data_IF_567358605611
#
_entry.id   IF_567358605611
#
_cell.length_a   1.000
_cell.length_b   1.000
_cell.length_c   1.000
_cell.angle_alpha   90.00
_cell.angle_beta   90.00
_cell.angle_gamma   90.00
#
_symmetry.space_group_name_H-M   'P 1'
#
loop_
_entity.id
_entity.type
_entity.pdbx_description
1 polymer ?
#
# COMPACT_ATOMS: atom_id res chain seq x y z
N UNK A 1 14.65 -20.03 3.57
CA UNK A 1 13.85 -19.78 2.42
C UNK A 1 13.30 -18.38 3.01
N UNK A 2 12.22 -17.75 2.13
CA UNK A 2 12.00 -16.36 3.12
C UNK A 2 11.15 -16.58 4.37
N UNK A 3 10.10 -17.14 4.22
CA UNK A 3 9.36 -17.13 5.10
C UNK A 3 9.93 -18.00 6.63
N UNK A 4 11.19 -18.75 6.68
CA UNK A 4 11.56 -18.94 7.66
C UNK A 4 12.68 -18.25 8.19
N UNK A 5 13.16 -16.92 6.97
CA UNK A 5 13.75 -15.62 7.66
C UNK A 5 13.19 -15.05 8.61
N UNK A 6 11.70 -15.02 8.09
CA UNK A 6 10.89 -13.70 8.79
C UNK A 6 10.59 -15.17 10.07
N UNK A 7 10.13 -15.82 10.02
CA UNK A 7 9.92 -16.72 11.40
C UNK A 7 10.98 -16.73 12.46
N UNK A 8 12.29 -16.45 11.92
CA UNK A 8 13.38 -16.41 12.63
C UNK A 8 13.68 -15.45 13.29
N UNK A 9 13.75 -14.10 12.52
CA UNK A 9 13.63 -13.08 13.14
C UNK A 9 12.72 -12.56 14.50
N UNK A 10 11.47 -13.25 14.21
CA UNK A 10 10.30 -12.66 14.72
C UNK A 10 10.60 -14.17 16.10
N UNK A 11 11.13 -14.98 15.55
CA UNK A 11 10.98 -15.91 17.01
C UNK A 11 12.38 -15.44 18.25
N UNK A 12 13.29 -14.73 17.54
CA UNK A 12 14.69 -14.09 18.15
C UNK A 12 14.15 -12.97 19.07
N UNK A 13 12.97 -11.90 18.16
CA UNK A 13 12.82 -10.85 18.99
C UNK A 13 11.89 -11.40 19.77
N UNK A 14 10.77 -12.50 19.31
CA UNK A 14 9.90 -12.92 20.95
C UNK A 14 10.72 -13.37 21.66
N UNK A 15 11.64 -14.25 22.15
CA UNK A 15 12.03 -14.41 23.18
C UNK A 15 13.06 -13.89 23.97
N UNK A 16 13.76 -12.62 22.78
CA UNK A 16 14.13 -11.52 23.72
C UNK A 16 13.02 -10.87 24.52
N UNK A 17 12.22 -10.45 24.48
CA UNK A 17 10.82 -9.83 24.94
C UNK A 17 10.45 -10.54 25.91
N UNK A 18 9.86 -11.14 26.34
CA UNK A 18 9.40 -12.42 26.89
C UNK A 18 10.79 -13.11 27.71
N UNK A 19 12.13 -12.78 27.65
CA UNK A 19 12.80 -13.49 28.68
C UNK A 19 12.64 -15.28 28.18
N UNK A 20 12.64 -15.87 27.27
CA UNK A 20 12.42 -16.89 26.75
C UNK A 20 13.41 -17.42 25.92
N UNK A 21 13.71 -18.96 25.44
CA UNK A 21 14.51 -19.60 24.52
C UNK A 21 13.96 -20.48 24.34
N UNK A 22 12.83 -20.46 23.37
CA UNK A 22 11.83 -21.33 22.60
C UNK A 22 12.28 -21.94 21.33
N UNK A 23 12.63 -22.62 21.15
CA UNK A 23 13.06 -23.86 19.82
C UNK A 23 11.72 -23.38 19.13
N UNK A 24 12.05 -23.13 17.52
CA UNK A 24 10.94 -23.10 16.36
C UNK A 24 9.95 -24.01 16.50
N UNK A 25 9.98 -25.09 17.17
CA UNK A 25 8.95 -26.38 17.20
C UNK A 25 8.25 -25.97 18.74
N UNK A 26 8.92 -25.71 19.50
CA UNK A 26 8.36 -25.14 21.16
C UNK A 26 7.37 -24.26 20.92
N UNK A 27 7.22 -23.12 20.04
CA UNK A 27 6.98 -21.57 19.96
C UNK A 27 5.95 -22.49 19.07
N UNK A 28 6.29 -23.14 17.65
CA UNK A 28 4.90 -23.82 17.25
C UNK A 28 3.58 -24.37 17.75
N UNK A 29 4.68 -25.61 18.72
CA UNK A 29 3.06 -26.27 19.51
C UNK A 29 2.40 -25.42 20.41
N UNK A 30 2.98 -24.70 21.35
CA UNK A 30 2.55 -23.73 22.26
C UNK A 30 2.19 -22.21 22.13
N UNK A 31 2.46 -22.02 20.97
CA UNK A 31 1.38 -20.46 20.72
C UNK A 31 1.14 -20.75 19.10
N UNK A 32 1.85 -21.29 18.00
CA UNK A 32 1.42 -21.03 16.52
C UNK A 32 0.12 -21.86 16.16
N UNK A 33 0.76 -23.35 16.77
CA UNK A 33 -1.11 -24.10 16.55
C UNK A 33 -1.83 -24.28 17.29
N UNK A 34 -1.50 -23.72 18.80
CA UNK A 34 -2.91 -23.31 19.33
C UNK A 34 -4.05 -22.19 19.08
N UNK A 35 -3.16 -21.03 18.27
CA UNK A 35 -3.66 -20.18 17.68
C UNK A 35 -3.94 -20.32 16.21
N UNK A 36 -3.54 -21.17 15.70
CA UNK A 36 -3.89 -21.03 14.47
C UNK A 36 -4.99 -22.39 14.00
N UNK A 37 -4.76 -23.19 14.48
CA UNK A 37 -4.95 -25.04 13.84
C UNK A 37 -5.96 -25.65 14.70
N UNK A 38 -5.47 -25.23 16.58
CA UNK A 38 -6.60 -25.90 17.20
C UNK A 38 -7.95 -25.59 17.71
N UNK A 39 -8.45 -24.53 16.84
CA UNK A 39 -10.02 -23.89 16.53
C UNK A 39 -10.73 -24.53 15.18
N UNK A 40 -11.92 -24.72 16.00
CA UNK A 40 -13.04 -24.76 14.30
C UNK A 40 -12.79 -23.90 13.08
N UNK A 41 -12.50 -22.39 13.62
CA UNK A 41 -12.12 -21.93 12.60
C UNK A 41 -10.50 -21.37 12.40
N UNK A 42 -9.86 -21.99 11.24
CA UNK A 42 -8.56 -21.87 11.35
C UNK A 42 -8.21 -20.88 10.92
N UNK A 43 -7.01 -19.71 11.33
CA UNK A 43 -6.39 -18.69 10.69
C UNK A 43 -5.81 -18.33 9.23
N UNK A 44 -5.43 -19.29 8.48
CA UNK A 44 -4.68 -19.81 8.01
C UNK A 44 -5.09 -21.09 7.25
N UNK A 45 -4.85 -21.08 5.71
CA UNK A 45 -5.71 -22.41 5.45
C UNK A 45 -3.65 -22.73 4.17
N UNK A 46 -3.21 -23.61 4.37
CA UNK A 46 -1.85 -24.19 3.59
C UNK A 46 -2.26 -25.14 3.10
N UNK A 47 -2.45 -25.04 1.47
CA UNK A 47 -3.24 -26.26 1.06
C UNK A 47 -2.32 -27.28 0.89
N UNK A 48 -2.57 -28.68 0.81
CA UNK A 48 -1.95 -29.82 1.13
C UNK A 48 -1.10 -30.25 2.19
N UNK A 49 -1.01 -29.24 3.28
CA UNK A 49 -0.98 -29.50 4.77
C UNK A 49 -1.70 -30.57 5.22
N UNK A 50 -1.38 -31.36 6.37
CA UNK A 50 -2.04 -32.24 7.02
C UNK A 50 -3.16 -31.53 7.86
N UNK A 51 -3.34 -30.48 8.17
CA UNK A 51 -4.35 -29.39 8.77
C UNK A 51 -5.45 -29.56 7.81
N UNK A 52 -5.18 -29.00 6.09
CA UNK A 52 -5.97 -29.20 5.46
C UNK A 52 -6.62 -30.91 4.73
N UNK A 53 -5.88 -31.54 4.79
CA UNK A 53 -6.16 -32.82 4.11
C UNK A 53 -6.75 -33.98 4.95
N UNK A 54 -7.84 -34.17 4.39
CA UNK A 54 -8.81 -34.68 5.71
C UNK A 54 -9.36 -35.87 4.95
N UNK A 55 -9.49 -36.73 6.19
CA UNK A 55 -10.01 -38.38 6.02
C UNK A 55 -11.38 -37.99 5.27
N UNK A 56 -12.01 -39.09 4.45
CA UNK A 56 -13.35 -39.08 4.24
C UNK A 56 -14.97 -38.67 5.55
N UNK A 57 -15.22 -37.43 5.00
CA UNK A 57 -16.50 -37.30 5.61
C UNK A 57 -15.75 -36.15 7.29
N UNK A 58 -14.70 -36.07 7.31
CA UNK A 58 -13.61 -35.24 7.79
C UNK A 58 -13.80 -33.15 6.98
N UNK A 59 -14.34 -32.34 8.32
CA UNK A 59 -14.24 -31.06 7.88
C UNK A 59 -14.05 -30.69 8.97
N UNK A 60 -12.71 -29.65 8.14
CA UNK A 60 -12.27 -28.64 9.52
C UNK A 60 -12.78 -28.46 11.03
N UNK A 61 -13.94 -27.26 10.67
CA UNK A 61 -14.92 -27.00 11.42
C UNK A 61 -15.59 -27.86 12.58
N UNK A 62 -15.15 -28.92 12.01
CA UNK A 62 -15.73 -30.40 12.63
C UNK A 62 -15.16 -31.37 13.71
N UNK A 63 -13.57 -30.57 13.40
CA UNK A 63 -13.15 -31.78 13.90
C UNK A 63 -12.78 -31.37 15.40
N UNK A 64 -12.77 -32.24 16.22
CA UNK A 64 -12.48 -32.36 18.08
C UNK A 64 -11.28 -31.88 18.08
N UNK A 65 -11.06 -31.62 19.40
CA UNK A 65 -9.51 -31.75 19.84
C UNK A 65 -8.70 -32.51 19.20
N UNK A 66 -8.51 -34.00 20.08
CA UNK A 66 -7.78 -34.86 19.62
C UNK A 66 -7.06 -34.90 18.28
N UNK A 67 -8.35 -35.17 17.30
CA UNK A 67 -8.49 -35.17 15.82
C UNK A 67 -7.59 -34.14 14.97
N UNK A 68 -7.57 -32.22 16.02
CA UNK A 68 -6.70 -31.63 16.02
C UNK A 68 -5.08 -31.97 16.33
N UNK A 69 -4.59 -32.47 17.34
CA UNK A 69 -3.97 -33.04 17.93
C UNK A 69 -3.40 -34.11 16.66
N UNK A 70 -3.90 -35.15 16.20
CA UNK A 70 -3.83 -35.98 15.10
C UNK A 70 -3.36 -35.21 13.94
N UNK A 71 -3.59 -34.57 13.49
CA UNK A 71 -3.15 -33.71 12.42
C UNK A 71 -1.85 -33.00 12.55
N UNK A 72 -1.95 -32.68 13.75
CA UNK A 72 -0.16 -32.02 14.76
C UNK A 72 0.85 -33.26 14.24
N UNK A 73 0.50 -34.31 14.48
CA UNK A 73 1.58 -35.13 14.85
C UNK A 73 1.92 -35.90 13.51
N UNK A 74 0.81 -36.02 12.49
CA UNK A 74 0.91 -35.88 11.41
C UNK A 74 1.95 -35.09 10.42
N UNK A 75 1.87 -33.64 10.73
CA UNK A 75 2.68 -32.82 10.62
C UNK A 75 4.02 -32.81 11.21
N UNK A 76 4.09 -33.36 12.52
CA UNK A 76 5.97 -33.58 12.78
C UNK A 76 6.13 -35.11 12.33
N UNK A 77 5.80 -35.87 12.28
CA UNK A 77 6.02 -36.78 11.19
C UNK A 77 6.72 -36.82 9.99
N UNK A 78 5.80 -36.09 9.29
CA UNK A 78 6.42 -35.75 8.06
C UNK A 78 7.43 -34.50 7.75
N UNK A 79 7.73 -33.87 8.82
CA UNK A 79 9.04 -33.48 9.09
C UNK A 79 9.97 -33.67 9.10
N UNK A 80 9.89 -34.99 9.74
CA UNK A 80 10.76 -35.82 10.58
C UNK A 80 11.59 -36.80 9.21
N UNK A 81 10.34 -37.40 9.10
CA UNK A 81 10.59 -38.41 7.97
C UNK A 81 10.93 -37.92 6.29
N UNK A 82 10.51 -36.81 5.83
CA UNK A 82 9.89 -36.09 4.72
C UNK A 82 11.28 -35.05 4.37
N UNK A 83 11.48 -35.06 2.88
CA UNK A 83 11.80 -34.19 2.31
C UNK A 83 10.99 -32.28 2.46
N UNK A 84 11.89 -31.44 2.38
CA UNK A 84 11.20 -30.27 2.80
C UNK A 84 10.64 -29.91 1.74
N UNK A 85 9.48 -30.09 1.41
CA UNK A 85 8.29 -29.72 0.20
C UNK A 85 7.31 -28.59 0.87
N UNK A 86 6.99 -28.16 -0.31
CA UNK A 86 5.43 -26.69 -0.42
C UNK A 86 4.20 -26.90 0.40
N UNK A 87 3.84 -28.51 1.18
CA UNK A 87 3.07 -29.31 1.94
C UNK A 87 3.41 -28.94 3.38
N UNK A 88 4.45 -29.16 3.38
CA UNK A 88 5.18 -28.96 4.88
C UNK A 88 6.09 -27.61 5.32
N UNK A 89 6.59 -27.12 4.43
CA UNK A 89 7.71 -26.40 4.59
C UNK A 89 7.25 -24.97 3.47
N UNK A 90 6.43 -24.29 3.97
CA UNK A 90 6.13 -23.08 3.12
C UNK A 90 6.91 -22.35 2.21
N UNK A 91 6.30 -21.63 1.06
CA UNK A 91 7.60 -20.94 0.56
C UNK A 91 8.43 -21.35 0.00
N UNK A 92 8.61 -23.27 -0.02
CA UNK A 92 9.38 -24.35 -0.53
C UNK A 92 9.04 -24.49 -1.88
N UNK A 93 9.48 -25.06 -2.80
CA UNK A 93 10.02 -26.16 -4.07
C UNK A 93 8.43 -27.14 -3.62
N UNK A 94 7.05 -27.24 -4.55
CA UNK A 94 6.36 -28.59 -4.49
C UNK A 94 7.36 -29.71 -4.81
N UNK A 95 6.17 -30.43 -4.57
CA UNK A 95 6.55 -32.33 -4.05
C UNK A 95 6.94 -32.38 -5.34
N UNK A 96 6.34 -31.97 -6.30
CA UNK A 96 6.76 -32.97 -8.19
C UNK A 96 7.70 -32.53 -8.45
N UNK A 97 8.61 -33.48 -8.86
CA UNK A 97 9.81 -33.54 -9.40
C UNK A 97 10.11 -32.23 -10.67
N UNK A 98 8.83 -32.10 -11.66
CA UNK A 98 8.94 -30.92 -12.06
C UNK A 98 9.14 -29.87 -12.11
N UNK A 99 10.25 -28.99 -12.02
CA UNK A 99 10.61 -27.93 -11.78
C UNK A 99 9.90 -26.75 -11.80
N UNK A 100 8.59 -26.52 -12.03
CA UNK A 100 7.83 -25.43 -12.30
C UNK A 100 6.25 -26.14 -11.84
N UNK A 101 6.15 -27.09 -10.73
CA UNK A 101 4.49 -26.62 -10.47
C UNK A 101 4.23 -25.52 -9.92
N UNK A 102 2.99 -25.30 -10.12
CA UNK A 102 2.43 -23.86 -10.58
C UNK A 102 1.98 -23.35 -8.93
N UNK A 103 2.13 -24.44 -7.88
CA UNK A 103 2.32 -24.35 -6.09
C UNK A 103 3.80 -24.05 -5.61
N UNK A 104 4.76 -24.26 -6.78
CA UNK A 104 5.86 -23.68 -6.18
C UNK A 104 6.25 -22.35 -5.91
N UNK A 105 6.97 -22.60 -4.42
CA UNK A 105 7.88 -21.03 -3.98
C UNK A 105 9.45 -20.63 -4.41
N UNK A 106 9.99 -19.89 -4.22
CA UNK A 106 11.44 -19.29 -4.51
C UNK A 106 12.21 -20.57 -4.80
N UNK A 107 11.98 -21.41 -6.00
CA UNK A 107 12.58 -22.49 -6.56
C UNK A 107 14.20 -22.07 -7.06
N UNK A 108 14.84 -22.43 -6.58
CA UNK A 108 16.60 -22.03 -6.81
C UNK A 108 17.30 -22.98 -7.60
N UNK A 109 18.07 -22.74 -8.32
CA UNK A 109 19.28 -23.60 -8.70
C UNK A 109 20.51 -23.79 -7.66
N UNK A 110 20.59 -22.70 -6.37
CA UNK A 110 21.18 -22.83 -5.63
C UNK A 110 20.99 -23.70 -4.64
N UNK A 111 21.41 -24.96 -4.41
CA UNK A 111 20.95 -26.03 -2.78
C UNK A 111 21.26 -25.01 -1.49
N UNK A 112 19.83 -24.59 -0.99
CA UNK A 112 19.88 -24.10 0.21
C UNK A 112 19.67 -25.03 1.41
N UNK A 113 20.14 -25.24 2.20
CA UNK A 113 20.32 -26.44 3.06
C UNK A 113 19.20 -25.82 3.87
N UNK A 114 18.42 -26.83 4.44
CA UNK A 114 17.14 -26.38 5.47
C UNK A 114 17.11 -27.40 6.11
N UNK A 115 16.87 -27.70 7.75
CA UNK A 115 16.47 -28.15 8.34
C UNK A 115 15.14 -28.52 9.05
N UNK A 116 14.40 -29.03 10.37
CA UNK A 116 13.63 -29.28 11.17
C UNK A 116 13.60 -27.66 11.31
N UNK A 117 14.05 -26.97 11.96
CA UNK A 117 13.85 -26.19 12.93
C UNK A 117 13.54 -24.74 11.67
N UNK A 118 13.74 -24.94 10.68
CA UNK A 118 13.93 -23.91 9.40
C UNK A 118 12.20 -24.21 8.43
N UNK A 119 11.99 -25.61 9.20
CA UNK A 119 10.93 -25.75 8.79
C UNK A 119 9.28 -25.40 9.64
N UNK A 120 9.58 -25.25 10.69
CA UNK A 120 8.85 -24.46 11.90
C UNK A 120 8.93 -23.25 11.46
N UNK A 121 9.71 -22.44 11.22
CA UNK A 121 10.18 -20.84 11.09
C UNK A 121 9.30 -20.56 9.61
N UNK A 122 8.95 -21.79 8.70
CA UNK A 122 8.16 -21.66 7.73
C UNK A 122 7.05 -21.21 8.02
N UNK A 123 6.54 -22.35 8.60
CA UNK A 123 5.09 -21.72 9.61
C UNK A 123 4.70 -20.67 10.22
N UNK A 124 5.79 -20.13 11.02
CA UNK A 124 5.49 -18.99 12.24
C UNK A 124 5.90 -17.62 10.97
N UNK A 125 6.83 -18.33 10.11
CA UNK A 125 6.78 -16.54 9.47
C UNK A 125 5.74 -16.54 8.41
N UNK A 126 4.75 -17.63 7.65
CA UNK A 126 3.89 -17.22 6.79
C UNK A 126 3.08 -17.14 7.55
N UNK A 127 2.41 -16.93 8.85
CA UNK A 127 1.47 -16.48 9.49
C UNK A 127 1.98 -14.77 9.67
N UNK A 128 3.04 -14.01 9.39
CA UNK A 128 3.39 -13.09 9.52
C UNK A 128 3.06 -11.85 8.23
N UNK A 129 2.81 -12.82 6.99
CA UNK A 129 2.69 -11.76 6.06
C UNK A 129 1.26 -10.77 6.03
N UNK A 130 1.68 -9.98 5.38
CA UNK A 130 1.06 -8.31 5.08
C UNK A 130 -0.19 -8.61 4.00
N UNK A 131 -1.08 -8.76 3.83
CA UNK A 131 -2.30 -8.91 3.08
C UNK A 131 -2.83 -7.15 2.04
N UNK A 132 -2.46 -7.10 1.27
CA UNK A 132 -2.62 -6.04 0.21
C UNK A 132 -3.74 -6.13 -0.84
N UNK A 133 -4.29 -4.65 -0.55
CA UNK A 133 -5.13 -5.14 -2.30
C UNK A 133 -4.44 -5.17 -3.50
N UNK A 134 -4.62 -5.77 -4.47
CA UNK A 134 -4.32 -6.07 -5.40
C UNK A 134 -4.12 -7.60 -5.50
N UNK A 135 -4.54 -8.54 -4.52
CA UNK A 135 -3.37 -9.77 -4.57
C UNK A 135 -2.21 -10.22 -3.77
N UNK A 136 -2.02 -9.64 -2.98
CA UNK A 136 -0.48 -9.61 -2.76
C UNK A 136 -0.34 -9.71 -1.48
N UNK A 137 0.92 -10.12 -0.81
CA UNK A 137 1.01 -10.21 0.62
C UNK A 137 2.70 -9.22 0.58
N UNK A 138 3.24 -9.14 1.90
CA UNK A 138 4.30 -8.25 2.09
C UNK A 138 5.03 -8.41 3.17
N UNK A 139 5.96 -9.44 3.22
CA UNK A 139 6.98 -9.86 4.81
C UNK A 139 7.89 -8.50 4.56
N UNK A 140 7.58 -7.89 5.74
CA UNK A 140 9.18 -7.16 6.17
C UNK A 140 9.77 -7.69 7.59
N UNK A 141 10.83 -7.72 7.79
CA UNK A 141 12.14 -8.26 8.03
C UNK A 141 12.52 -8.11 9.40
N UNK A 142 11.68 -6.92 10.13
CA UNK A 142 11.65 -5.94 10.84
C UNK A 142 11.08 -6.26 12.50
N UNK A 143 12.14 -6.78 13.93
CA UNK A 143 11.67 -7.26 14.55
C UNK A 143 9.88 -6.60 14.99
N UNK A 144 10.38 -5.17 15.54
CA UNK A 144 9.24 -4.31 15.59
C UNK A 144 7.78 -4.64 15.21
N UNK A 145 7.94 -4.77 13.79
CA UNK A 145 6.39 -4.92 12.42
C UNK A 145 6.34 -6.50 13.05
N UNK A 146 7.20 -7.64 12.98
CA UNK A 146 6.69 -8.60 13.35
C UNK A 146 5.99 -8.60 14.62
N UNK A 147 6.98 -8.76 15.75
CA UNK A 147 6.10 -8.69 17.17
C UNK A 147 4.59 -7.80 16.82
N UNK A 148 4.71 -6.81 16.46
CA UNK A 148 3.75 -5.93 16.05
C UNK A 148 1.88 -6.38 15.83
N UNK A 149 2.56 -7.70 14.48
CA UNK A 149 1.26 -8.13 14.31
C UNK A 149 1.38 -9.47 14.53
N UNK A 150 2.40 -10.01 15.70
CA UNK A 150 1.94 -11.26 16.55
C UNK A 150 1.28 -10.60 17.75
N UNK A 151 0.75 -9.46 18.26
CA UNK A 151 0.30 -8.99 19.14
C UNK A 151 -1.55 -9.04 18.65
N UNK A 152 -1.44 -9.01 17.48
CA UNK A 152 -2.55 -8.73 16.67
C UNK A 152 -3.37 -10.30 16.75
N UNK A 153 -2.52 -10.91 15.99
CA UNK A 153 -2.85 -12.83 16.08
C UNK A 153 -3.83 -12.92 17.31
N UNK A 154 -3.68 -12.55 18.55
CA UNK A 154 -4.51 -12.92 19.78
C UNK A 154 -6.02 -12.36 19.37
N UNK A 155 -6.09 -10.82 19.32
CA UNK A 155 -7.43 -9.99 19.12
C UNK A 155 -8.27 -10.56 18.09
N UNK A 156 -7.52 -11.48 16.85
CA UNK A 156 -8.11 -11.96 15.78
C UNK A 156 -8.79 -13.09 16.43
N UNK A 157 -8.14 -13.99 17.03
CA UNK A 157 -8.64 -15.52 17.89
C UNK A 157 -9.48 -15.25 18.83
N UNK A 158 -9.76 -14.10 19.22
CA UNK A 158 -10.40 -13.96 19.77
C UNK A 158 -11.79 -13.10 18.91
N UNK A 159 -11.60 -12.81 18.26
CA UNK A 159 -13.26 -12.61 17.09
C UNK A 159 -13.32 -14.10 16.58
N UNK A 160 -12.77 -14.53 15.92
CA UNK A 160 -12.99 -16.24 15.46
C UNK A 160 -13.58 -16.58 16.16
N UNK A 161 -13.67 -16.48 17.81
CA UNK A 161 -14.08 -17.35 18.70
C UNK A 161 -15.38 -17.34 19.10
N UNK A 162 -15.78 -15.61 19.24
CA UNK A 162 -16.57 -14.85 19.69
C UNK A 162 -18.25 -15.16 18.93
N UNK A 163 -19.02 -16.07 19.99
CA UNK A 163 -20.34 -16.48 19.20
C UNK A 163 -21.02 -15.27 18.74
N UNK A 164 -21.18 -14.19 19.08
CA UNK A 164 -22.14 -13.40 18.22
C UNK A 164 -21.43 -12.80 16.80
N UNK A 165 -20.18 -13.67 16.23
CA UNK A 165 -19.40 -13.61 15.35
C UNK A 165 -19.12 -14.03 14.53
N UNK A 166 -20.42 -15.32 15.03
CA UNK A 166 -20.23 -17.25 14.37
C UNK A 166 -19.76 -16.97 12.96
N UNK A 167 -20.71 -15.97 11.86
CA UNK A 167 -20.33 -15.68 10.50
C UNK A 167 -19.28 -15.20 10.03
N UNK A 168 -18.20 -14.83 10.84
CA UNK A 168 -16.56 -14.18 10.52
C UNK A 168 -15.66 -15.67 10.01
N UNK A 169 -15.42 -15.20 8.65
CA UNK A 169 -14.56 -15.92 7.78
C UNK A 169 -13.23 -16.34 8.38
N UNK A 170 -12.91 -17.56 8.93
CA UNK A 170 -11.53 -17.75 8.78
C UNK A 170 -10.58 -17.37 7.83
N UNK A 171 -9.32 -18.42 8.02
CA UNK A 171 -8.47 -18.14 6.87
C UNK A 171 -8.05 -16.90 6.11
N UNK A 172 -8.04 -16.04 6.66
CA UNK A 172 -7.39 -14.67 6.70
C UNK A 172 -6.31 -13.60 7.42
N UNK A 173 -5.49 -14.68 7.87
CA UNK A 173 -4.61 -14.03 8.68
C UNK A 173 -3.66 -13.12 7.99
N UNK A 174 -3.23 -13.02 6.22
CA UNK A 174 -2.88 -12.01 5.93
C UNK A 174 -3.33 -10.29 6.12
N UNK A 175 -4.50 -10.92 5.56
CA UNK A 175 -5.69 -9.46 5.51
C UNK A 175 -5.92 -8.83 6.67
N UNK A 176 -5.78 -9.98 8.00
CA UNK A 176 -5.89 -8.96 9.05
C UNK A 176 -4.72 -8.17 9.03
N UNK A 177 -3.51 -9.12 9.19
CA UNK A 177 -2.22 -8.62 9.77
C UNK A 177 -2.34 -7.29 8.84
N UNK A 178 -2.56 -7.08 7.75
CA UNK A 178 -2.60 -5.66 6.90
C UNK A 178 -3.49 -4.66 7.78
N UNK A 179 -4.63 -5.53 7.90
CA UNK A 179 -5.45 -4.32 8.15
C UNK A 179 -5.52 -4.03 10.22
N UNK A 180 -4.93 -4.61 10.58
CA UNK A 180 -4.18 -4.78 12.35
C UNK A 180 -3.03 -3.63 12.35
N UNK A 181 -1.78 -3.93 11.18
CA UNK A 181 -0.83 -2.75 11.24
C UNK A 181 -1.16 -1.85 10.95
N UNK A 182 -2.34 -1.30 10.19
CA UNK A 182 -2.86 -0.15 9.43
C UNK A 182 -3.48 0.31 10.71
N UNK A 183 -4.62 0.07 11.57
CA UNK A 183 -4.98 0.53 12.51
C UNK A 183 -4.02 0.50 13.63
N UNK A 184 -2.82 -0.26 14.32
CA UNK A 184 -2.53 -0.41 15.15
C UNK A 184 -1.03 0.70 15.05
N UNK A 185 -0.50 0.96 13.74
CA UNK A 185 0.11 2.29 13.21
C UNK A 185 -0.29 3.41 13.13
N UNK A 186 -2.14 3.42 13.20
CA UNK A 186 -2.97 4.59 12.40
C UNK A 186 -3.05 5.53 13.65
N UNK A 187 -3.13 7.34 13.43
CA UNK A 187 -4.11 7.46 14.11
C UNK A 187 -5.25 7.53 15.30
N UNK A 188 -5.66 6.11 14.92
CA UNK A 188 -6.71 5.85 15.56
C UNK A 188 -6.76 4.40 16.49
N UNK A 189 -5.73 4.35 16.73
CA UNK A 189 -5.44 3.32 17.48
C UNK A 189 -5.52 3.65 19.41
N UNK A 190 -6.04 3.00 20.07
CA UNK A 190 -6.42 3.17 21.26
C UNK A 190 -6.36 2.13 22.07
N UNK A 191 -5.82 1.69 23.50
CA UNK A 191 -5.43 0.23 23.80
C UNK A 191 -6.97 -0.28 23.98
N UNK A 192 -7.80 0.06 24.48
CA UNK A 192 -9.26 -0.24 25.19
C UNK A 192 -10.41 0.13 23.57
N UNK A 193 -9.93 -0.72 22.05
CA UNK A 193 -10.49 -0.47 21.22
C UNK A 193 -11.57 -1.82 21.47
N UNK A 194 -12.58 -1.71 20.84
CA UNK A 194 -13.74 -2.97 20.57
C UNK A 194 -14.19 -3.40 19.73
N UNK A 195 -14.59 -3.86 19.13
CA UNK A 195 -15.85 -4.73 17.57
C UNK A 195 -16.28 -3.13 16.79
N UNK A 196 -17.10 -2.92 18.00
CA UNK A 196 -18.02 -1.90 17.18
C UNK A 196 -16.88 -0.59 16.73
N UNK A 197 -15.80 -0.13 16.76
CA UNK A 197 -14.50 0.43 16.48
C UNK A 197 -13.99 -0.12 14.94
N UNK A 198 -13.58 -0.74 15.24
CA UNK A 198 -12.98 -1.52 13.55
C UNK A 198 -13.76 -1.77 12.91
N UNK A 199 -15.71 -1.91 12.99
CA UNK A 199 -16.47 -2.27 12.35
C UNK A 199 -17.12 -0.96 11.54
N UNK A 200 -16.75 0.13 12.89
CA UNK A 200 -16.86 1.49 12.18
C UNK A 200 -15.55 1.82 11.40
N UNK A 201 -13.85 1.35 11.26
CA UNK A 201 -13.38 2.02 10.42
C UNK A 201 -13.21 0.75 9.14
N UNK A 202 -14.28 0.57 8.56
CA UNK A 202 -14.74 -0.69 7.81
C UNK A 202 -13.53 -1.81 7.97
N UNK A 203 -13.12 -2.03 8.71
CA UNK A 203 -11.91 -3.57 8.79
C UNK A 203 -13.10 -4.92 8.65
N UNK A 204 -14.13 -4.53 8.67
CA UNK A 204 -15.02 -5.86 8.30
C UNK A 204 -16.04 -5.49 7.37
N UNK A 205 -16.53 -6.27 6.46
CA UNK A 205 -17.70 -6.19 5.37
C UNK A 205 -18.36 -7.32 5.77
N UNK A 206 -19.70 -6.92 5.09
CA UNK A 206 -20.63 -8.15 5.33
C UNK A 206 -20.61 -8.18 3.21
N UNK A 207 -20.36 -10.34 3.58
CA UNK A 207 -20.80 -10.61 1.88
C UNK A 207 -21.80 -11.16 2.11
N UNK A 208 -22.61 -11.39 1.16
CA UNK A 208 -24.32 -12.27 1.49
C UNK A 208 -24.22 -13.20 1.95
N UNK A 209 -23.04 -14.02 2.41
CA UNK A 209 -23.00 -14.96 2.76
C UNK A 209 -22.01 -15.07 4.57
N UNK A 210 -22.13 -13.87 4.66
CA UNK A 210 -21.01 -13.69 5.90
C UNK A 210 -20.15 -12.60 6.26
N UNK A 211 -19.36 -12.33 7.71
CA UNK A 211 -18.49 -11.42 7.72
C UNK A 211 -17.16 -11.50 6.97
N UNK A 212 -16.33 -10.58 6.43
CA UNK A 212 -14.79 -11.22 6.12
C UNK A 212 -14.04 -9.79 6.44
N UNK A 213 -12.83 -10.11 7.04
CA UNK A 213 -11.70 -8.95 6.72
C UNK A 213 -11.70 -8.46 5.38
N UNK A 214 -11.53 -7.12 5.39
CA UNK A 214 -11.44 -5.94 4.30
C UNK A 214 -9.94 -6.33 3.76
N UNK A 215 -9.47 -6.19 2.92
CA UNK A 215 -8.22 -6.16 1.94
C UNK A 215 -7.95 -4.88 2.43
N UNK A 216 -6.59 -4.09 2.84
CA UNK A 216 -6.45 -3.12 3.11
C UNK A 216 -5.87 -2.58 1.69
N UNK A 217 -5.90 -1.31 1.47
CA UNK A 217 -5.21 -0.29 0.33
C UNK A 217 -3.69 -0.07 0.95
N UNK A 218 -2.80 -0.65 -0.35
CA UNK A 218 -1.17 -0.77 0.33
C UNK A 218 -1.09 0.42 0.99
N UNK A 219 -1.36 1.41 -0.11
CA UNK A 219 -1.12 3.08 0.35
C UNK A 219 -1.50 3.29 1.67
N UNK A 220 -2.39 3.43 2.21
CA UNK A 220 -2.88 3.24 3.09
C UNK A 220 -2.38 3.09 4.50
N UNK A 221 -1.85 1.75 4.47
CA UNK A 221 -0.55 0.69 5.40
C UNK A 221 0.24 1.63 5.19
N UNK A 222 0.54 1.82 4.11
CA UNK A 222 2.22 2.78 3.86
C UNK A 222 2.23 3.92 4.38
N UNK A 223 0.99 4.70 4.58
CA UNK A 223 1.26 6.03 5.52
C UNK A 223 1.19 5.27 6.74
N UNK A 224 0.18 4.67 7.05
CA UNK A 224 0.41 4.27 8.53
C UNK A 224 1.46 3.31 9.50
N UNK A 225 2.53 2.91 8.49
CA UNK A 225 3.93 2.91 8.65
C UNK A 225 5.03 3.75 8.43
N UNK A 226 4.36 4.30 7.61
CA UNK A 226 5.24 5.79 7.66
C UNK A 226 5.34 7.04 8.90
N UNK A 227 4.10 6.55 9.01
CA UNK A 227 4.15 7.77 10.66
C UNK A 227 5.03 6.90 11.63
N UNK A 228 4.89 5.67 12.01
CA UNK A 228 5.81 5.36 13.24
C UNK A 228 7.28 5.13 12.59
N UNK A 229 8.02 4.75 11.54
CA UNK A 229 9.27 4.97 10.59
C UNK A 229 9.29 6.22 9.47
N UNK A 230 9.28 7.51 10.17
CA UNK A 230 9.43 8.65 9.06
C UNK A 230 10.42 8.92 8.12
N UNK A 231 11.82 8.18 8.92
CA UNK A 231 13.01 7.97 8.11
C UNK A 231 13.24 6.73 7.21
N UNK A 232 12.81 5.64 7.89
CA UNK A 232 13.22 4.57 7.42
C UNK A 232 12.95 4.03 6.39
N UNK A 233 14.12 3.40 5.77
CA UNK A 233 13.70 2.53 4.49
C UNK A 233 13.96 1.18 4.91
N UNK A 234 12.62 0.25 4.39
CA UNK A 234 12.43 -1.08 4.78
C UNK A 234 12.65 -2.08 3.01
N UNK A 235 13.14 -3.00 3.33
CA UNK A 235 13.01 -4.11 1.78
C UNK A 235 11.94 -4.86 2.14
N UNK A 236 11.29 -4.44 1.21
CA UNK A 236 9.73 -5.63 1.65
C UNK A 236 9.50 -6.75 0.32
N UNK A 237 9.71 -8.19 1.06
CA UNK A 237 9.47 -9.24 -0.26
C UNK A 237 7.83 -9.53 -0.70
N UNK A 238 7.63 -9.46 -1.67
CA UNK A 238 6.09 -9.11 -2.57
C UNK A 238 5.84 -10.32 -3.04
N UNK A 239 5.13 -10.90 -2.65
CA UNK A 239 4.55 -12.17 -3.00
C UNK A 239 2.75 -12.60 -2.84
N UNK A 240 2.42 -13.84 -3.69
CA UNK A 240 0.98 -14.29 -3.88
C UNK A 240 1.25 -15.34 -3.40
N UNK A 241 0.61 -16.32 -2.35
CA UNK A 241 0.31 -18.07 -2.30
C UNK A 241 -0.98 -17.96 -2.45
N UNK A 242 -1.22 -19.10 -3.60
CA UNK A 242 -2.56 -19.56 -3.77
C UNK A 242 -2.79 -20.94 -4.63
N UNK A 243 -3.52 -20.60 -5.76
CA UNK A 243 -3.32 -21.77 -6.54
C UNK A 243 -2.27 -21.75 -7.27
N UNK A 244 -2.08 -20.39 -7.43
CA UNK A 244 -0.87 -20.15 -8.32
C UNK A 244 0.12 -19.22 -7.89
N UNK A 245 1.54 -19.15 -7.53
CA UNK A 245 2.18 -18.55 -6.71
C UNK A 245 3.03 -17.39 -7.58
N UNK A 246 3.14 -15.93 -7.01
CA UNK A 246 3.75 -15.27 -7.69
C UNK A 246 4.44 -14.51 -7.23
N UNK A 247 5.45 -14.08 -7.76
CA UNK A 247 6.81 -13.20 -6.42
C UNK A 247 7.07 -12.11 -7.20
N UNK A 248 6.99 -10.89 -6.69
CA UNK A 248 7.46 -9.66 -7.23
C UNK A 248 9.15 -9.74 -7.09
N UNK A 249 9.10 -10.12 -5.92
CA UNK A 249 10.78 -10.30 -5.51
C UNK A 249 10.85 -9.06 -3.95
N UNK A 250 11.93 -8.80 -4.14
CA UNK A 250 12.24 -7.62 -2.84
C UNK A 250 12.20 -6.50 -3.32
N UNK A 251 11.47 -5.61 -2.70
CA UNK A 251 11.24 -4.05 -3.19
C UNK A 251 11.44 -2.99 -2.06
N UNK A 252 12.11 -2.02 -2.08
CA UNK A 252 12.73 -1.09 -1.28
C UNK A 252 11.44 -0.08 -0.87
N UNK A 253 11.07 0.67 0.30
CA UNK A 253 9.80 0.68 0.42
C UNK A 253 10.38 2.52 1.66
N UNK A 254 10.45 3.75 0.85
CA UNK A 254 10.58 4.73 1.61
C UNK A 254 10.09 5.54 2.19
N UNK A 255 9.20 5.16 3.52
CA UNK A 255 8.61 5.81 4.17
C UNK A 255 8.72 7.35 4.42
N UNK A 256 9.69 7.82 4.16
CA UNK A 256 9.86 9.29 4.12
C UNK A 256 8.98 10.04 3.04
N UNK A 257 8.59 9.27 1.95
CA UNK A 257 7.56 9.94 1.19
C UNK A 257 6.09 10.05 1.98
N UNK A 258 5.67 9.15 2.55
CA UNK A 258 4.59 9.13 3.25
C UNK A 258 4.61 10.56 4.16
N UNK A 259 5.01 10.78 4.92
CA UNK A 259 5.51 12.13 5.81
C UNK A 259 5.82 13.16 5.04
N UNK A 260 6.73 13.03 4.09
CA UNK A 260 6.57 14.30 3.25
C UNK A 260 5.08 14.57 2.44
N UNK A 261 4.60 13.92 2.13
CA UNK A 261 2.92 14.07 1.22
C UNK A 261 2.39 14.64 2.60
N UNK A 262 2.44 14.39 3.89
CA UNK A 262 1.29 14.92 5.12
C UNK A 262 1.99 16.17 4.83
N UNK A 263 3.15 16.15 5.69
CA UNK A 263 3.73 17.61 5.82
C UNK A 263 3.51 18.79 4.60
N UNK A 264 3.94 18.23 3.08
CA UNK A 264 3.06 19.14 1.84
C UNK A 264 2.17 19.93 2.02
N UNK A 265 0.53 18.62 2.14
CA UNK A 265 -0.70 18.86 2.33
C UNK A 265 -0.97 20.25 3.43
N UNK A 266 -0.40 19.97 4.48
CA UNK A 266 -0.32 21.17 5.75
C UNK A 266 0.15 22.34 5.53
N UNK A 267 1.30 22.34 4.76
CA UNK A 267 1.83 23.67 4.24
C UNK A 267 1.18 24.22 3.44
N UNK A 268 0.39 23.69 2.28
CA UNK A 268 -0.48 24.05 1.15
C UNK A 268 -1.74 24.84 1.78
N UNK A 269 -2.08 23.41 2.40
CA UNK A 269 -3.79 24.24 2.87
C UNK A 269 -3.46 24.94 4.04
N UNK A 270 -4.50 25.61 4.68
CA UNK A 270 -4.70 25.75 5.89
C UNK A 270 -6.05 24.98 6.48
N UNK A 271 -5.76 25.17 7.93
CA UNK A 271 -6.99 24.38 9.09
C UNK A 271 -8.42 24.35 8.78
N UNK A 272 -8.90 25.48 7.26
CA UNK A 272 -10.14 25.30 7.28
C UNK A 272 -10.77 24.05 6.01
N UNK A 273 -9.33 23.42 5.15
CA UNK A 273 -9.59 22.18 4.60
C UNK A 273 -9.12 21.06 5.40
N UNK A 274 -9.18 21.08 6.49
CA UNK A 274 -9.06 19.77 7.19
C UNK A 274 -9.78 18.53 6.77
N UNK A 275 -8.88 17.79 5.70
CA UNK A 275 -9.60 16.38 5.29
C UNK A 275 -9.16 14.90 6.57
N UNK A 276 -10.03 14.11 6.36
CA UNK A 276 -9.76 13.11 7.55
C UNK A 276 -8.49 12.62 7.39
N UNK A 277 -7.49 11.73 8.06
CA UNK A 277 -6.14 11.74 6.98
C UNK A 277 -6.32 10.23 6.63
N UNK A 278 -7.45 9.35 7.17
CA UNK A 278 -7.87 8.20 6.36
C UNK A 278 -8.51 8.50 4.40
N UNK A 279 -9.18 9.82 4.87
CA UNK A 279 -9.84 10.14 3.36
C UNK A 279 -8.72 10.35 2.65
N UNK A 280 -8.04 11.25 2.97
CA UNK A 280 -6.47 11.92 2.29
C UNK A 280 -5.81 10.47 1.77
N UNK A 281 -5.34 9.51 2.61
CA UNK A 281 -4.76 8.32 2.22
C UNK A 281 -5.63 7.66 1.45
N UNK A 282 -6.55 7.43 1.32
CA UNK A 282 -6.82 6.95 0.35
C UNK A 282 -6.80 7.35 -1.17
N UNK A 283 -6.73 8.33 -1.21
CA UNK A 283 -6.54 9.06 -2.93
C UNK A 283 -5.08 8.35 -3.42
N UNK A 284 -4.01 8.33 -2.88
CA UNK A 284 -2.70 8.28 -2.85
C UNK A 284 -2.77 6.76 -3.57
N UNK A 285 -1.44 6.21 -4.33
CA UNK A 285 -0.90 4.81 -4.34
C UNK A 285 -1.87 4.47 -5.58
N UNK A 286 -0.84 4.16 -6.68
CA UNK A 286 -0.91 3.34 -7.79
C UNK A 286 -1.63 2.03 -7.37
N UNK A 287 -2.00 1.17 -8.58
CA UNK A 287 -2.01 -0.49 -8.30
C UNK A 287 -0.15 -1.02 -7.98
N UNK A 288 -0.62 -1.61 -6.99
CA UNK A 288 0.65 -2.18 -6.27
C UNK A 288 1.79 -2.86 -7.53
N UNK A 289 1.47 -4.10 -7.79
CA UNK A 289 2.10 -4.08 -9.42
C UNK A 289 3.11 -3.24 -9.85
N UNK A 290 2.24 -2.00 -10.59
CA UNK A 290 2.57 -0.94 -11.17
C UNK A 290 3.85 -0.45 -9.98
N UNK A 291 3.19 0.00 -8.97
CA UNK A 291 4.25 0.62 -8.06
C UNK A 291 5.80 0.07 -7.94
N UNK A 292 5.75 -1.73 -7.87
CA UNK A 292 7.07 -2.36 -7.76
C UNK A 292 7.47 -2.29 -8.78
N UNK A 293 7.21 -2.15 -10.20
CA UNK A 293 7.70 -1.82 -11.54
C UNK A 293 8.47 -0.66 -11.70
N UNK A 294 8.55 0.31 -10.68
CA UNK A 294 9.08 1.65 -10.21
C UNK A 294 10.78 1.19 -9.75
N UNK A 295 10.59 -0.06 -9.38
CA UNK A 295 12.14 -0.30 -8.48
C UNK A 295 12.02 0.18 -7.21
N UNK A 296 10.80 0.78 -6.65
CA UNK A 296 11.02 1.11 -5.32
C UNK A 296 9.43 1.66 -4.81
N UNK A 297 9.26 1.74 -3.80
CA UNK A 297 8.38 1.91 -3.35
C UNK A 297 8.07 3.58 -2.49
N UNK A 298 7.97 4.58 -3.23
CA UNK A 298 8.08 5.95 -2.55
C UNK A 298 7.02 7.07 -3.00
N UNK A 299 7.38 7.95 -2.98
CA UNK A 299 6.69 8.92 -3.87
C UNK A 299 6.00 8.98 -5.04
N UNK A 300 6.88 8.30 -6.03
CA UNK A 300 6.23 8.11 -7.23
C UNK A 300 5.54 7.07 -7.43
N UNK A 301 5.46 6.25 -6.69
CA UNK A 301 4.54 5.37 -6.84
C UNK A 301 3.29 5.37 -5.97
N UNK A 302 3.31 6.64 -5.03
CA UNK A 302 1.97 7.24 -4.19
C UNK A 302 1.49 8.03 -5.41
N UNK A 303 1.67 8.19 -6.71
CA UNK A 303 0.72 9.26 -7.37
C UNK A 303 -0.93 8.98 -7.21
N UNK A 304 -1.77 9.74 -7.09
CA UNK A 304 -2.71 9.28 -7.37
C UNK A 304 -3.22 8.87 -8.75
N UNK A 305 -4.03 7.81 -8.45
CA UNK A 305 -4.16 6.64 -9.66
C UNK A 305 -4.96 7.69 -11.20
N UNK A 306 -6.24 8.66 -10.32
CA UNK A 306 -6.72 9.77 -11.67
C UNK A 306 -6.14 10.50 -11.59
N UNK A 307 -4.80 10.67 -11.45
CA UNK A 307 -3.99 11.69 -11.80
C UNK A 307 -3.34 11.82 -13.37
N UNK A 308 -2.86 10.53 -13.47
CA UNK A 308 -2.19 9.72 -14.88
C UNK A 308 -2.91 10.77 -16.23
N UNK A 309 -4.49 10.26 -15.92
CA UNK A 309 -5.46 11.04 -17.06
C UNK A 309 -5.74 12.53 -17.53
N UNK A 310 -4.52 13.10 -16.41
CA UNK A 310 -4.61 14.70 -17.26
C UNK A 310 -2.98 14.77 -17.82
N UNK A 311 -1.97 13.76 -17.65
CA UNK A 311 -0.86 14.39 -18.28
C UNK A 311 -1.47 14.50 -19.89
N UNK A 312 -0.57 16.02 -20.34
CA UNK A 312 -0.51 15.89 -21.62
C UNK A 312 -2.22 15.91 -22.48
N UNK A 313 -3.14 16.08 -21.37
CA UNK A 313 -4.86 15.73 -22.29
C UNK A 313 -5.67 16.79 -22.07
N UNK A 314 -6.46 17.13 -22.63
CA UNK A 314 -7.62 17.84 -22.83
C UNK A 314 -8.29 18.16 -21.36
N UNK A 315 -8.86 16.95 -21.24
CA UNK A 315 -9.36 16.74 -19.50
C UNK A 315 -8.82 18.23 -18.44
N UNK A 316 -10.15 18.26 -17.99
CA UNK A 316 -10.13 19.16 -16.77
C UNK A 316 -10.82 18.63 -15.63
N UNK A 317 -10.49 19.40 -14.86
CA UNK A 317 -11.23 19.38 -13.12
C UNK A 317 -12.20 19.94 -13.06
N UNK A 318 -13.30 19.02 -13.26
CA UNK A 318 -14.75 19.79 -12.83
C UNK A 318 -15.28 20.61 -12.11
N UNK A 319 -14.44 20.49 -10.74
CA UNK A 319 -14.83 21.03 -9.75
C UNK A 319 -15.88 21.33 -9.01
N UNK A 320 -17.34 20.67 -9.81
CA UNK A 320 -18.32 20.31 -9.45
C UNK A 320 -19.85 20.54 -8.06
N UNK A 321 -18.40 18.98 -7.73
CA UNK A 321 -18.63 18.35 -6.32
C UNK A 321 -17.61 18.60 -5.27
N UNK A 322 -17.74 18.43 -4.04
CA UNK A 322 -16.72 18.35 -3.11
C UNK A 322 -15.83 17.47 -3.09
N UNK A 323 -16.38 16.14 -3.72
CA UNK A 323 -15.02 15.12 -4.16
C UNK A 323 -14.01 15.49 -5.25
N UNK A 324 -14.24 16.60 -5.73
CA UNK A 324 -13.61 17.45 -6.91
C UNK A 324 -12.34 17.94 -6.20
N UNK A 325 -12.47 18.55 -5.95
CA UNK A 325 -11.66 19.47 -4.40
C UNK A 325 -10.84 18.49 -3.64
N UNK A 326 -11.57 17.66 -2.95
CA UNK A 326 -10.78 16.53 -2.47
C UNK A 326 -9.88 15.94 -3.65
N UNK A 327 -9.63 16.06 -4.88
CA UNK A 327 -9.34 15.36 -5.71
C UNK A 327 -7.77 16.55 -6.00
N UNK A 328 -8.37 17.54 -6.39
CA UNK A 328 -7.59 18.80 -6.19
C UNK A 328 -6.38 18.93 -5.47
N UNK A 329 -6.61 18.64 -4.24
CA UNK A 329 -5.59 18.90 -3.60
C UNK A 329 -4.81 18.07 -3.32
N UNK A 330 -5.39 16.36 -3.40
CA UNK A 330 -4.35 15.15 -3.43
C UNK A 330 -3.32 15.66 -4.83
N UNK A 331 -3.88 15.83 -5.59
CA UNK A 331 -2.85 16.51 -6.96
C UNK A 331 -2.10 17.17 -7.14
N UNK A 332 -2.42 18.33 -6.26
CA UNK A 332 -1.79 19.65 -5.90
C UNK A 332 -0.56 19.12 -4.93
N UNK A 333 -0.64 18.54 -4.19
CA UNK A 333 0.11 18.10 -3.16
C UNK A 333 1.19 17.12 -3.54
N UNK A 334 0.61 15.64 -4.74
CA UNK A 334 1.22 15.22 -5.25
C UNK A 334 2.40 15.87 -6.60
N UNK A 335 1.88 16.88 -6.85
CA UNK A 335 2.71 17.33 -7.89
C UNK A 335 3.74 18.57 -7.43
N UNK A 336 3.24 19.35 -6.02
CA UNK A 336 4.27 20.33 -5.93
C UNK A 336 5.24 19.42 -5.11
N UNK A 337 5.05 18.04 -4.48
CA UNK A 337 6.39 17.45 -3.87
C UNK A 337 7.27 16.86 -5.24
N UNK A 338 6.56 16.77 -5.83
CA UNK A 338 7.32 16.21 -6.76
C UNK A 338 8.50 17.07 -7.98
N UNK A 339 7.69 18.76 -7.89
CA UNK A 339 8.54 19.48 -8.22
C UNK A 339 9.08 20.10 -7.87
N UNK A 340 9.65 20.45 -6.51
CA UNK A 340 10.05 21.25 -5.50
C UNK A 340 10.94 20.63 -4.50
N UNK A 341 11.97 21.41 -4.41
CA UNK A 341 13.00 21.30 -3.14
C UNK A 341 12.24 22.39 -2.17
N UNK A 342 12.00 24.03 -2.28
CA UNK A 342 11.38 24.45 -1.81
C UNK A 342 9.83 24.82 -2.16
N UNK A 343 9.16 24.15 -0.99
CA UNK A 343 7.80 23.73 -1.62
C UNK A 343 7.14 24.92 -1.46
N UNK A 344 7.23 26.18 -0.72
CA UNK A 344 6.40 27.31 -1.05
C UNK A 344 6.58 27.79 -2.02
N UNK A 345 7.95 28.09 -2.40
CA UNK A 345 8.02 28.80 -3.79
C UNK A 345 7.23 27.99 -4.92
N UNK A 346 7.14 27.21 -5.15
CA UNK A 346 6.48 26.55 -6.87
C UNK A 346 4.90 26.84 -6.04
N UNK A 347 3.97 26.80 -5.01
CA UNK A 347 2.57 26.59 -4.74
C UNK A 347 2.67 28.01 -5.01
N UNK A 348 3.08 28.98 -4.80
CA UNK A 348 2.93 30.51 -4.62
C UNK A 348 3.38 30.85 -6.28
N UNK A 349 4.17 30.86 -6.56
CA UNK A 349 4.13 30.71 -8.25
C UNK A 349 3.72 30.31 -9.17
N UNK A 350 2.92 28.90 -8.98
CA UNK A 350 1.95 28.16 -10.02
C UNK A 350 0.77 29.02 -9.94
N UNK A 351 0.27 29.72 -8.65
CA UNK A 351 -0.81 30.28 -8.57
C UNK A 351 -0.92 32.08 -9.27
N UNK A 352 0.32 32.49 -8.35
CA UNK A 352 0.50 33.81 -9.52
C UNK A 352 -0.04 33.60 -10.67
N UNK A 353 1.11 32.72 -11.55
CA UNK A 353 0.82 32.76 -13.17
C UNK A 353 -0.58 32.06 -13.43
N UNK A 354 -1.47 31.55 -12.60
CA UNK A 354 -2.24 30.77 -13.36
C UNK A 354 -3.24 32.72 -13.13
N UNK A 355 -2.86 32.93 -12.26
CA UNK A 355 -4.01 34.94 -12.12
C UNK A 355 -3.53 35.90 -13.46
N UNK A 356 -2.13 35.63 -13.91
CA UNK A 356 -1.43 36.24 -14.58
C UNK A 356 -2.24 35.89 -16.09
N UNK A 357 -2.65 34.67 -16.42
CA UNK A 357 -2.88 33.96 -17.65
C UNK A 357 -4.45 33.59 -17.49
N UNK A 358 -5.26 33.92 -16.13
CA UNK A 358 -6.77 34.30 -15.95
C UNK A 358 -6.70 36.02 -16.47
N UNK A 359 -6.04 36.75 -16.20
CA UNK A 359 -6.30 37.95 -16.09
C UNK A 359 -5.93 38.51 -17.68
N UNK A 360 -5.02 37.50 -18.25
CA UNK A 360 -4.81 37.73 -19.76
C UNK A 360 -6.11 37.73 -20.25
N UNK A 361 -6.68 36.18 -20.13
CA UNK A 361 -7.69 35.75 -20.72
C UNK A 361 -8.94 36.57 -21.11
N UNK A 362 -8.97 37.73 -19.92
CA UNK A 362 -10.65 38.28 -19.77
C UNK A 362 -10.04 39.46 -20.21
N UNK A 363 -9.07 39.84 -20.21
CA UNK A 363 -8.94 41.31 -21.03
C UNK A 363 -9.26 41.24 -22.60
N UNK A 364 -9.49 40.14 -23.76
CA UNK A 364 -9.76 39.94 -24.79
C UNK A 364 -10.77 40.38 -25.01
N UNK A 365 -11.70 40.83 -26.22
CA UNK A 365 -12.89 40.53 -27.06
C UNK A 365 -12.93 39.27 -27.81
N UNK A 366 -13.93 38.16 -27.49
CA UNK A 366 -14.57 37.55 -28.01
C UNK A 366 -13.13 36.02 -27.63
N UNK A 367 -13.43 34.84 -28.40
CA UNK A 367 -12.50 33.52 -27.97
C UNK A 367 -11.45 33.23 -28.62
N UNK A 368 -10.27 34.07 -29.21
CA UNK A 368 -9.39 34.36 -29.30
C UNK A 368 -8.33 33.89 -28.45
N UNK A 369 -8.26 34.46 -27.03
CA UNK A 369 -7.62 34.39 -26.07
C UNK A 369 -8.09 33.05 -25.20
N UNK A 370 -9.38 32.61 -25.56
CA UNK A 370 -9.87 31.56 -24.72
C UNK A 370 -9.33 30.43 -25.36
N UNK A 371 -9.33 30.51 -26.89
CA UNK A 371 -8.67 29.48 -27.49
C UNK A 371 -7.04 29.13 -27.24
N UNK A 372 -6.22 30.07 -27.34
CA UNK A 372 -4.87 30.44 -27.48
C UNK A 372 -4.36 30.06 -25.24
N UNK A 373 -5.42 30.44 -24.82
CA UNK A 373 -5.26 29.61 -23.02
C UNK A 373 -5.16 28.19 -23.20
N UNK A 374 -6.70 27.77 -23.27
CA UNK A 374 -7.45 26.80 -23.23
C UNK A 374 -6.97 25.32 -23.78
N UNK A 375 -6.58 25.86 -25.41
CA UNK A 375 -6.32 24.90 -26.80
C UNK A 375 -4.52 25.13 -27.16
N UNK A 376 -4.36 25.67 -26.99
CA UNK A 376 -2.92 25.73 -27.37
C UNK A 376 -1.99 25.88 -26.43
N UNK A 377 -2.21 27.20 -25.00
CA UNK A 377 -0.71 26.54 -24.13
C UNK A 377 -1.62 25.56 -23.32
N UNK A 378 -2.22 25.34 -23.02
CA UNK A 378 -2.78 24.00 -21.79
C UNK A 378 -3.14 22.40 -22.51
N UNK A 379 -3.08 22.74 -23.78
CA UNK A 379 -2.77 21.83 -24.40
C UNK A 379 -1.83 21.20 -25.27
N UNK A 380 -0.84 22.25 -25.08
CA UNK A 380 0.81 21.95 -25.62
C UNK A 380 0.98 20.73 -25.11
N UNK A 381 1.70 19.66 -26.43
CA UNK A 381 2.77 18.64 -26.21
C UNK A 381 3.87 18.56 -26.00
N UNK A 382 4.48 19.53 -26.16
CA UNK A 382 6.20 19.91 -25.98
C UNK A 382 6.44 21.69 -25.28
N UNK A 383 7.29 21.28 -24.63
CA UNK A 383 7.68 23.05 -24.62
C UNK A 383 7.99 23.74 -25.59
N UNK A 384 8.30 23.18 -26.69
CA UNK A 384 8.44 24.66 -27.46
C UNK A 384 6.76 24.94 -28.19
N UNK A 385 6.16 24.07 -27.77
CA UNK A 385 4.51 24.70 -28.20
C UNK A 385 3.99 25.76 -27.07
N UNK A 386 4.65 25.01 -26.24
CA UNK A 386 3.92 25.94 -25.12
C UNK A 386 4.37 27.33 -24.58
N UNK A 387 6.36 27.22 -24.89
CA UNK A 387 6.68 28.64 -25.37
C UNK A 387 6.37 29.71 -26.39
N UNK A 388 5.89 28.64 -27.41
CA UNK A 388 5.25 29.37 -28.84
C UNK A 388 3.93 30.32 -28.32
N UNK A 389 3.06 29.42 -27.52
CA UNK A 389 1.68 29.96 -26.79
C UNK A 389 2.26 31.34 -26.48
N UNK A 390 3.20 30.84 -25.16
CA UNK A 390 3.43 31.90 -24.31
C UNK A 390 4.02 33.64 -25.16
N UNK A 391 5.17 33.17 -25.96
CA UNK A 391 5.44 34.08 -26.84
C UNK A 391 4.60 35.32 -27.56
N UNK A 392 3.46 34.06 -28.15
CA UNK A 392 1.81 35.12 -28.45
C UNK A 392 1.29 35.45 -27.30
N UNK A 393 1.60 35.36 -26.08
CA UNK A 393 0.51 35.86 -25.35
C UNK A 393 1.69 37.49 -24.80
N UNK A 394 2.24 37.07 -24.73
CA UNK A 394 3.70 38.74 -24.50
C UNK A 394 3.18 40.04 -25.24
N UNK A 395 2.75 39.78 -26.53
CA UNK A 395 2.30 41.15 -27.28
C UNK A 395 1.07 41.57 -26.86
N UNK A 396 0.66 41.09 -26.42
CA UNK A 396 -0.52 41.63 -25.29
C UNK A 396 -1.16 41.79 -23.84
N UNK A 397 0.19 41.28 -23.09
CA UNK A 397 -0.05 41.22 -21.67
C UNK A 397 0.19 42.66 -21.21
N UNK A 398 0.37 43.13 -19.96
CA UNK A 398 0.55 44.13 -19.20
C UNK A 398 1.68 44.46 -18.71
N UNK A 399 3.10 45.56 -18.89
CA UNK A 399 3.91 45.46 -18.26
C UNK A 399 4.11 45.16 -17.08
N UNK A 400 3.48 44.72 -15.88
CA UNK A 400 3.43 44.22 -14.45
C UNK A 400 3.97 42.77 -14.44
N UNK A 401 2.85 42.09 -16.02
CA UNK A 401 2.83 40.65 -16.03
C UNK A 401 3.72 40.39 -16.69
N UNK A 402 4.86 40.68 -17.47
CA UNK A 402 5.56 40.40 -18.78
C UNK A 402 6.96 39.76 -17.74
N UNK A 403 7.28 40.30 -16.87
CA UNK A 403 8.22 39.43 -15.69
C UNK A 403 7.61 38.22 -15.70
N UNK A 404 6.05 37.94 -15.67
CA UNK A 404 6.58 36.70 -15.00
C UNK A 404 6.44 35.59 -15.87
N UNK A 405 5.91 36.10 -17.33
CA UNK A 405 5.90 35.07 -18.07
C UNK A 405 6.98 35.15 -19.29
N UNK A 406 8.12 35.91 -18.76
CA UNK A 406 9.66 35.92 -19.03
C UNK A 406 10.24 35.09 -17.88
N UNK A 407 10.17 34.91 -17.03
CA UNK A 407 10.53 33.75 -16.05
C UNK A 407 10.17 32.41 -15.99
N UNK A 408 8.34 32.14 -16.30
CA UNK A 408 8.35 31.39 -17.00
C UNK A 408 8.88 30.16 -18.11
N UNK A 409 8.65 30.98 -18.74
CA UNK A 409 9.65 30.53 -20.23
C UNK A 409 11.08 30.06 -19.99
N UNK A 410 12.06 30.90 -19.30
CA UNK A 410 13.33 30.35 -18.79
C UNK A 410 13.33 29.07 -17.75
N UNK A 411 12.28 29.00 -16.79
CA UNK A 411 11.59 27.71 -16.14
C UNK A 411 11.89 27.01 -16.83
N UNK A 412 10.28 27.07 -17.81
CA UNK A 412 10.35 25.86 -18.74
C UNK A 412 11.89 25.42 -19.70
N UNK A 413 12.46 26.22 -20.12
CA UNK A 413 13.52 25.44 -21.08
C UNK A 413 13.90 24.64 -20.05
N UNK A 414 14.33 24.87 -18.49
CA UNK A 414 15.46 24.64 -17.71
C UNK A 414 14.89 23.41 -17.28
N UNK A 415 13.43 22.94 -17.00
CA UNK A 415 12.84 21.55 -16.65
C UNK A 415 13.42 20.22 -17.61
N UNK A 416 12.60 18.84 -17.18
CA UNK A 416 12.84 17.97 -17.61
C UNK A 416 11.62 17.92 -18.25
N UNK A 417 11.13 16.80 -18.99
CA UNK A 417 10.31 16.48 -19.82
C UNK A 417 9.12 16.12 -18.96
N UNK A 418 9.64 15.16 -18.04
CA UNK A 418 8.71 14.79 -16.82
C UNK A 418 7.87 15.95 -16.34
N UNK A 419 9.29 17.12 -15.47
CA UNK A 419 9.10 18.16 -14.44
C UNK A 419 7.98 19.01 -15.17
N UNK A 420 8.13 18.88 -16.68
CA UNK A 420 7.47 20.31 -17.63
C UNK A 420 5.72 19.41 -17.78
N UNK A 421 5.28 18.52 -17.60
CA UNK A 421 4.48 17.66 -17.91
C UNK A 421 3.32 18.09 -16.50
N UNK A 422 4.30 17.59 -15.30
CA UNK A 422 3.75 17.94 -14.11
C UNK A 422 3.36 19.76 -13.99
N UNK A 423 4.00 20.15 -14.27
CA UNK A 423 4.18 21.81 -14.28
C UNK A 423 3.05 22.61 -14.87
N UNK A 424 2.89 21.90 -15.98
CA UNK A 424 1.84 22.29 -16.85
C UNK A 424 0.18 21.93 -16.45
N UNK A 425 0.35 20.47 -15.56
CA UNK A 425 -0.96 19.88 -15.17
C UNK A 425 -1.06 20.73 -13.78
N UNK A 426 0.08 21.20 -13.04
CA UNK A 426 -0.49 21.68 -11.60
C UNK A 426 -0.71 23.29 -11.99
N UNK A 427 0.10 24.17 -13.21
CA UNK A 427 -0.77 25.53 -13.99
C UNK A 427 -1.68 25.15 -14.03
N UNK A 428 -2.88 24.30 -14.87
CA UNK A 428 -3.93 24.10 -15.81
C UNK A 428 -4.74 24.13 -14.42
N UNK A 429 -4.44 22.98 -13.30
CA UNK A 429 -5.48 22.81 -12.04
C UNK A 429 -5.65 24.03 -11.15
N UNK A 430 -4.59 25.20 -11.23
CA UNK A 430 -4.52 26.64 -10.14
C UNK A 430 -5.15 27.49 -11.51
N UNK A 431 -5.20 27.44 -12.51
CA UNK A 431 -5.78 27.85 -12.93
C UNK A 431 -7.64 27.97 -13.52
N UNK A 432 -8.18 26.36 -13.33
CA UNK A 432 -9.22 25.94 -13.02
C UNK A 432 -9.98 26.20 -12.09
N UNK A 433 -9.31 26.23 -10.84
CA UNK A 433 -9.80 26.44 -9.60
C UNK A 433 -10.28 27.82 -9.30
N UNK A 434 -9.12 28.99 -9.83
CA UNK A 434 -9.09 30.22 -9.57
C UNK A 434 -10.62 30.84 -10.99
N UNK A 435 -10.49 30.12 -11.67
CA UNK A 435 -12.03 30.50 -12.83
C UNK A 435 -13.23 30.13 -12.03
N UNK A 436 -13.16 29.03 -11.43
CA UNK A 436 -14.43 28.86 -10.75
C UNK A 436 -14.58 29.41 -9.41
N UNK A 437 -13.68 30.61 -8.91
CA UNK A 437 -13.88 31.55 -7.69
C UNK A 437 -14.34 32.76 -7.97
N UNK A 438 -13.88 33.19 -9.22
CA UNK A 438 -14.38 34.43 -10.00
C UNK A 438 -15.54 33.68 -10.55
#
# INVERSE_FOLDING_TARGET
MIASVIGRTFLEAFNEKYDLALTAKEFFNEHYFKMFFNHSKYMQWITNSPFVQMKAGQKPHLLNTEERYEKLLNLHNKVISGKPEASIAIGFPASEESEFASTSGLVSDIVIPSDEEDIYLSWIGSGLGIGVAGGYSIFFDQPDILLRIFDGWSVYREYLNEPTLDKLRGNQINTWNGQWLTFAYGNDFRENFDFARLQGLRIFQSDGDGVEVNTVNWAKLFFSISQKFPNESFTGYIYSLGQTNKTIGFVPFQFKSGTELKYVYRKIFSSDHQIKASDFESLFGIHIKRACELGSIGLQALRPERLKSFFGNSSNLSFKKEEDTLLYHAFKTWLVTMLSKNKEEIKDYTIELARAVLKYRNTGKGNSRITLVEKELFESKSKKDFIQSLTTMIDDVDQEDLVYFKNLKDEIHLMTNEEFTYFCTLLKFDYSYLKRQN
#
